data_IF_156211719876
#
_entry.id   IF_156211719876
#
_cell.length_a   1.000
_cell.length_b   1.000
_cell.length_c   1.000
_cell.angle_alpha   90.00
_cell.angle_beta   90.00
_cell.angle_gamma   90.00
#
_symmetry.space_group_name_H-M   'P 1'
#
loop_
_entity.id
_entity.type
_entity.pdbx_description
1 polymer ?
#
# COMPACT_ATOMS: atom_id res chain seq x y z
N UNK A 1 -6.10 -23.81 -2.99
CA UNK A 1 -6.36 -24.17 -1.25
C UNK A 1 -5.81 -22.73 -0.69
N UNK A 2 -4.33 -22.65 -0.84
CA UNK A 2 -3.55 -22.00 -0.08
C UNK A 2 -3.52 -20.56 -0.18
N UNK A 3 -3.88 -19.89 -1.31
CA UNK A 3 -4.69 -18.77 -1.57
C UNK A 3 -6.23 -18.00 -1.01
N UNK A 4 -6.56 -19.38 -0.81
CA UNK A 4 -7.81 -18.81 0.13
C UNK A 4 -7.75 -19.06 1.68
N UNK A 5 -6.99 -19.80 2.18
CA UNK A 5 -6.45 -20.08 3.20
C UNK A 5 -5.85 -18.97 3.75
N UNK A 6 -4.63 -18.39 3.33
CA UNK A 6 -3.80 -17.02 3.56
C UNK A 6 -5.25 -16.20 3.32
N UNK A 7 -5.79 -15.50 2.86
CA UNK A 7 -7.30 -14.66 2.71
C UNK A 7 -8.17 -15.08 3.69
N UNK A 8 -8.57 -16.04 4.24
CA UNK A 8 -9.34 -16.54 5.53
C UNK A 8 -8.08 -16.10 6.88
N UNK A 9 -7.08 -16.10 6.88
CA UNK A 9 -5.81 -15.57 7.93
C UNK A 9 -6.03 -14.78 8.26
N UNK A 10 -5.72 -13.66 6.96
CA UNK A 10 -5.88 -12.24 6.75
C UNK A 10 -7.43 -11.30 7.39
N UNK A 11 -8.48 -11.68 7.04
CA UNK A 11 -10.10 -11.59 7.37
C UNK A 11 -9.73 -11.91 8.88
N UNK A 12 -9.45 -12.76 9.76
CA UNK A 12 -9.28 -12.97 11.15
C UNK A 12 -8.00 -11.89 11.40
N UNK A 13 -7.42 -12.02 10.75
CA UNK A 13 -6.26 -11.04 12.15
C UNK A 13 -6.89 -9.56 11.60
N UNK A 14 -7.45 -9.12 10.69
CA UNK A 14 -8.18 -7.70 10.48
C UNK A 14 -9.12 -7.69 11.55
N UNK A 15 -10.08 -8.86 11.82
CA UNK A 15 -11.01 -8.49 13.11
C UNK A 15 -10.05 -8.23 14.70
N UNK A 16 -8.87 -8.87 14.66
CA UNK A 16 -7.92 -8.90 15.72
C UNK A 16 -7.65 -7.64 16.31
N UNK A 17 -6.66 -6.74 14.92
CA UNK A 17 -6.27 -5.78 14.76
C UNK A 17 -7.35 -4.67 14.94
N UNK A 18 -8.18 -4.82 13.74
CA UNK A 18 -8.93 -3.45 12.98
C UNK A 18 -10.64 -3.49 13.66
N UNK A 19 -10.99 -4.40 14.20
CA UNK A 19 -12.43 -5.00 14.40
C UNK A 19 -13.09 -3.75 14.52
N UNK A 20 -12.53 -2.71 15.34
CA UNK A 20 -13.65 -1.51 15.95
C UNK A 20 -13.69 -0.17 14.48
N UNK A 21 -14.82 -0.07 14.57
CA UNK A 21 -15.49 1.50 13.59
C UNK A 21 -14.22 2.44 13.54
N UNK A 22 -13.83 2.67 14.50
CA UNK A 22 -12.71 3.20 14.17
C UNK A 22 -11.38 3.51 13.13
N UNK A 23 -11.68 2.69 12.81
CA UNK A 23 -10.79 1.96 12.23
C UNK A 23 -11.07 2.00 10.24
N UNK A 24 -12.56 2.32 10.51
CA UNK A 24 -13.11 2.53 8.75
C UNK A 24 -13.64 3.54 8.54
N UNK A 25 -13.79 5.15 9.62
CA UNK A 25 -14.03 6.03 9.52
C UNK A 25 -12.78 6.69 9.77
N UNK A 26 -11.90 6.78 8.85
CA UNK A 26 -10.99 7.75 9.13
C UNK A 26 -10.86 9.17 8.52
N UNK A 27 -10.94 10.19 9.02
CA UNK A 27 -11.06 11.77 8.37
C UNK A 27 -9.50 11.73 7.49
N UNK A 28 -10.20 12.41 6.68
CA UNK A 28 -8.87 12.96 5.65
C UNK A 28 -8.01 13.88 6.57
N UNK A 29 -6.87 13.84 6.40
CA UNK A 29 -5.36 14.58 7.08
C UNK A 29 -5.49 15.36 7.05
N UNK A 30 -5.62 17.25 7.75
CA UNK A 30 -5.71 18.71 6.83
C UNK A 30 -4.70 19.09 5.83
N UNK A 31 -3.60 18.13 5.86
CA UNK A 31 -2.56 18.70 4.98
C UNK A 31 -2.88 17.67 3.30
N UNK A 32 -3.89 16.72 3.47
CA UNK A 32 -4.43 16.58 2.06
C UNK A 32 -5.18 17.27 1.96
N UNK A 33 -6.05 17.82 2.40
CA UNK A 33 -7.27 19.07 2.62
C UNK A 33 -6.53 20.07 1.68
N UNK A 34 -5.37 20.83 1.94
CA UNK A 34 -4.58 21.53 0.69
C UNK A 34 -4.94 20.82 -0.58
N UNK A 35 -4.32 20.09 -0.92
CA UNK A 35 -4.53 19.52 -2.12
C UNK A 35 -5.76 19.40 -2.91
N UNK A 36 -6.97 19.08 -2.42
CA UNK A 36 -8.47 18.79 -2.30
C UNK A 36 -8.62 20.78 -2.81
N UNK A 37 -8.32 21.76 -1.59
CA UNK A 37 -8.70 22.74 -1.70
C UNK A 37 -8.14 23.56 -3.55
N UNK A 38 -6.98 23.29 -3.63
CA UNK A 38 -5.83 23.35 -4.90
C UNK A 38 -6.26 23.32 -6.11
N UNK A 39 -7.51 22.31 -6.32
CA UNK A 39 -8.24 21.50 -7.48
C UNK A 39 -6.80 20.60 -8.21
N UNK A 40 -5.80 20.39 -6.92
CA UNK A 40 -4.94 19.61 -8.12
C UNK A 40 -4.98 18.12 -8.25
N UNK A 41 -6.30 17.43 -7.14
CA UNK A 41 -6.59 16.25 -7.57
C UNK A 41 -8.22 16.05 -7.11
N UNK A 42 -9.08 15.49 -8.09
CA UNK A 42 -10.21 15.51 -8.06
C UNK A 42 -10.94 15.00 -6.47
N UNK A 43 -11.81 15.51 -5.99
CA UNK A 43 -12.18 15.30 -4.76
C UNK A 43 -12.08 13.87 -3.87
N UNK A 44 -13.11 13.33 -5.09
CA UNK A 44 -13.52 12.04 -4.92
C UNK A 44 -12.38 10.54 -4.96
N UNK A 45 -11.16 11.31 -6.14
CA UNK A 45 -10.27 10.39 -6.69
C UNK A 45 -9.03 10.40 -5.08
N UNK A 46 -8.63 11.99 -4.61
CA UNK A 46 -8.30 11.67 -3.38
C UNK A 46 -8.81 10.67 -2.23
N UNK A 47 -9.92 10.91 -2.00
CA UNK A 47 -10.52 10.33 -0.91
C UNK A 47 -10.22 8.93 -1.34
N UNK A 48 -10.79 8.44 -2.91
CA UNK A 48 -10.38 6.71 -3.24
C UNK A 48 -8.61 6.43 -2.74
N UNK A 49 -7.60 7.52 -2.86
CA UNK A 49 -6.56 7.37 -2.91
C UNK A 49 -5.90 7.03 -1.15
N UNK A 50 -6.67 8.04 -0.56
CA UNK A 50 -6.29 7.87 0.77
C UNK A 50 -6.64 7.16 1.29
N UNK A 51 -8.67 6.58 1.01
CA UNK A 51 -8.97 5.00 1.55
C UNK A 51 -7.67 3.80 1.02
N UNK A 52 -7.56 3.49 0.00
CA UNK A 52 -6.50 2.49 -0.74
C UNK A 52 -5.13 2.55 0.44
N UNK A 53 -4.63 3.85 0.92
CA UNK A 53 -3.45 4.24 1.53
C UNK A 53 -3.92 3.40 3.03
N UNK A 54 -4.85 4.00 3.59
CA UNK A 54 -5.10 3.32 4.53
C UNK A 54 -5.21 1.67 4.76
N UNK A 55 -5.49 1.13 4.06
CA UNK A 55 -5.61 -0.19 3.04
C UNK A 55 -3.92 -0.82 3.63
N UNK A 56 -3.75 0.12 3.18
CA UNK A 56 -1.47 -0.63 2.33
C UNK A 56 -1.04 -0.79 3.88
N UNK A 57 -1.85 0.15 4.90
CA UNK A 57 -1.07 0.36 6.28
C UNK A 57 -1.31 -1.08 6.63
N UNK A 58 -2.94 -1.06 7.10
CA UNK A 58 -3.43 -2.10 7.57
C UNK A 58 -2.63 -3.54 7.02
N UNK A 59 -2.79 -3.57 5.88
CA UNK A 59 -1.79 -4.64 4.87
C UNK A 59 -0.67 -4.70 5.65
N UNK A 60 0.27 -4.23 5.53
CA UNK A 60 1.73 -4.05 6.23
C UNK A 60 1.29 -5.23 7.72
N UNK A 61 0.75 -4.03 8.92
CA UNK A 61 0.01 -4.79 9.91
C UNK A 61 -0.47 -5.96 10.15
N UNK A 62 -1.38 -6.39 9.54
CA UNK A 62 -1.61 -7.89 9.29
C UNK A 62 -0.75 -8.81 8.74
N UNK A 63 -0.09 -8.58 7.75
CA UNK A 63 1.03 -9.59 7.33
C UNK A 63 1.88 -9.70 8.50
N UNK A 64 2.61 -8.68 8.72
CA UNK A 64 3.64 -8.69 10.38
C UNK A 64 2.59 -9.04 11.38
N UNK A 65 1.81 -9.11 11.44
CA UNK A 65 1.12 -9.90 12.83
C UNK A 65 0.91 -11.23 12.68
N UNK A 66 0.72 -11.95 11.21
CA UNK A 66 0.47 -12.70 10.75
C UNK A 66 2.02 -13.94 10.59
N UNK A 67 3.03 -13.34 10.28
CA UNK A 67 4.04 -13.39 10.28
C UNK A 67 5.08 -14.29 11.73
N UNK A 68 4.48 -12.64 12.54
CA UNK A 68 4.87 -13.07 14.05
C UNK A 68 4.27 -14.57 14.88
N UNK A 69 2.84 -14.75 13.85
CA UNK A 69 2.09 -16.31 14.39
C UNK A 69 2.50 -17.04 13.68
N UNK A 70 3.81 -17.04 13.07
CA UNK A 70 4.06 -17.87 12.15
C UNK A 70 3.46 -18.83 10.55
N UNK A 71 2.43 -17.75 10.59
CA UNK A 71 1.43 -18.21 9.23
C UNK A 71 2.22 -17.75 7.72
N UNK A 72 3.23 -17.93 7.76
CA UNK A 72 4.18 -17.46 6.71
C UNK A 72 3.90 -18.34 5.04
N UNK A 73 3.86 -19.32 4.84
CA UNK A 73 3.90 -20.28 3.74
C UNK A 73 2.82 -20.06 2.63
N UNK A 74 1.40 -19.78 3.66
CA UNK A 74 -0.04 -19.57 3.09
C UNK A 74 0.40 -18.23 2.26
N UNK A 75 0.70 -17.11 3.11
CA UNK A 75 0.98 -15.92 2.91
C UNK A 75 2.17 -15.62 1.42
N UNK A 76 2.96 -16.51 1.15
CA UNK A 76 3.84 -16.20 0.50
C UNK A 76 3.17 -16.61 -0.70
N UNK A 77 2.54 -17.93 -0.56
CA UNK A 77 1.94 -18.31 -2.12
C UNK A 77 0.49 -17.09 -2.55
N UNK A 78 -0.14 -16.44 -1.48
CA UNK A 78 -0.99 -15.11 -1.78
C UNK A 78 -0.11 -14.07 -2.09
N UNK A 79 1.04 -13.74 -1.86
CA UNK A 79 1.24 -12.69 -2.61
C UNK A 79 2.25 -12.56 -3.91
N UNK A 80 3.04 -14.41 -4.07
CA UNK A 80 2.87 -14.60 -5.18
C UNK A 80 1.89 -14.63 -6.64
N UNK A 81 0.60 -14.84 -6.18
CA UNK A 81 -0.45 -14.16 -6.97
C UNK A 81 -1.09 -12.69 -7.16
N UNK A 82 -0.65 -12.61 -5.67
CA UNK A 82 -1.20 -10.68 -5.98
C UNK A 82 0.26 -9.63 -6.66
N UNK A 83 1.43 -10.49 -6.41
CA UNK A 83 2.15 -9.34 -6.85
C UNK A 83 2.43 -9.61 -9.02
N UNK A 84 1.89 -10.46 -9.57
CA UNK A 84 1.84 -10.47 -11.20
C UNK A 84 1.31 -9.93 -11.61
N UNK A 85 2.35 -8.95 -12.29
CA UNK A 85 1.70 -8.05 -13.39
C UNK A 85 0.91 -8.40 -14.45
N UNK A 86 -0.36 -8.10 -14.91
CA UNK A 86 -0.69 -8.98 -16.04
C UNK A 86 -0.30 -7.70 -17.40
N UNK A 87 -0.69 -7.95 -18.12
CA UNK A 87 -0.57 -7.22 -19.79
C UNK A 87 -1.71 -6.32 -19.32
N UNK A 88 -2.76 -6.16 -19.54
CA UNK A 88 -3.75 -5.09 -19.04
C UNK A 88 -2.74 -4.19 -18.11
N UNK A 89 -2.51 -4.47 -16.98
CA UNK A 89 -2.05 -3.06 -15.92
C UNK A 89 -1.10 -2.31 -16.49
N UNK A 90 -0.09 -3.10 -17.07
CA UNK A 90 0.78 -2.34 -18.16
C UNK A 90 0.28 -1.43 -18.67
N UNK A 91 -0.73 -1.44 -19.42
CA UNK A 91 -1.21 -0.61 -20.47
C UNK A 91 -2.00 0.62 -19.34
N UNK A 92 -2.54 0.14 -18.49
CA UNK A 92 -3.04 1.55 -17.28
C UNK A 92 -2.03 2.15 -16.69
N UNK A 93 -0.38 1.58 -16.71
CA UNK A 93 0.50 2.37 -16.20
C UNK A 93 0.88 3.24 -16.70
N UNK A 94 1.10 3.01 -18.18
CA UNK A 94 1.30 3.57 -19.60
C UNK A 94 0.65 4.87 -19.85
N UNK A 95 -1.08 4.72 -19.76
CA UNK A 95 -1.68 6.08 -19.80
C UNK A 95 -2.05 6.73 -18.61
N UNK A 96 -1.48 6.17 -17.29
CA UNK A 96 -1.43 6.95 -15.89
C UNK A 96 -0.25 7.75 -15.71
N UNK A 97 0.89 7.69 -16.65
CA UNK A 97 1.95 8.87 -16.27
C UNK A 97 1.72 10.29 -15.98
N UNK A 98 1.00 11.02 -16.73
CA UNK A 98 0.76 12.29 -17.33
C UNK A 98 -0.69 12.93 -16.35
N UNK A 99 -1.31 11.16 -16.13
CA UNK A 99 -3.11 12.32 -14.76
C UNK A 99 -2.80 11.61 -13.90
N UNK A 100 -2.79 12.61 -12.84
CA UNK A 100 -2.68 12.38 -11.51
C UNK A 100 -3.87 11.94 -11.27
N UNK A 101 -5.04 12.40 -11.61
CA UNK A 101 -6.56 11.31 -10.98
C UNK A 101 -6.34 9.74 -11.64
N UNK A 102 -5.48 9.47 -12.23
CA UNK A 102 -5.54 7.92 -12.13
C UNK A 102 -3.92 6.96 -11.91
N UNK A 103 -2.89 8.06 -11.74
CA UNK A 103 -1.34 7.97 -11.11
C UNK A 103 -1.38 7.44 -9.92
N UNK A 104 -2.06 8.25 -9.20
CA UNK A 104 -2.48 8.25 -7.56
C UNK A 104 -3.12 7.41 -6.90
N UNK A 105 -4.30 6.89 -7.20
CA UNK A 105 -4.50 5.54 -7.54
C UNK A 105 -3.96 4.55 -7.74
N UNK A 106 -3.61 4.43 -8.94
CA UNK A 106 -2.78 3.09 -9.09
C UNK A 106 -1.50 3.12 -8.01
N UNK A 107 -0.93 4.37 -7.76
CA UNK A 107 0.26 4.08 -7.25
C UNK A 107 0.28 3.86 -5.58
N UNK A 108 -1.16 3.89 -5.32
CA UNK A 108 -1.54 3.52 -3.86
C UNK A 108 -1.72 1.93 -3.84
N UNK A 109 -2.44 1.37 -5.14
CA UNK A 109 -2.87 -0.03 -5.19
C UNK A 109 -1.87 -0.73 -5.04
N UNK A 110 -0.65 -0.48 -5.68
CA UNK A 110 0.61 -1.05 -5.70
C UNK A 110 1.22 -0.83 -4.22
N UNK A 111 1.11 0.28 -3.64
CA UNK A 111 1.77 0.58 -2.32
C UNK A 111 1.17 -0.28 -1.36
N UNK A 112 -0.24 -0.43 -1.43
CA UNK A 112 -0.54 -1.72 -1.02
C UNK A 112 0.28 -3.19 -0.63
N UNK A 113 -0.07 -3.68 -1.98
CA UNK A 113 0.31 -5.02 -2.43
C UNK A 113 2.00 -5.11 -1.35
N UNK A 114 2.88 -4.14 -2.19
CA UNK A 114 4.11 -3.97 -1.69
C UNK A 114 4.16 -3.69 -0.40
N UNK A 115 3.48 -2.95 0.51
CA UNK A 115 3.14 -2.72 2.28
C UNK A 115 3.00 -3.43 2.92
N UNK A 116 1.98 -5.23 1.68
CA UNK A 116 1.64 -6.09 2.72
C UNK A 116 2.71 -7.21 2.59
N UNK A 117 3.55 -7.02 1.36
CA UNK A 117 4.78 -8.55 1.42
C UNK A 117 5.86 -7.83 2.12
N UNK A 118 5.99 -6.72 2.35
CA UNK A 118 7.42 -6.49 3.03
C UNK A 118 7.54 -7.09 4.40
N UNK A 119 6.72 -7.25 5.36
CA UNK A 119 6.83 -7.89 6.75
C UNK A 119 7.57 -9.47 6.25
N UNK A 120 7.31 -10.30 4.92
CA UNK A 120 7.22 -11.53 4.74
C UNK A 120 8.74 -11.63 3.94
N UNK A 121 9.02 -10.80 2.89
CA UNK A 121 9.80 -10.60 2.29
C UNK A 121 11.62 -10.40 3.48
N UNK A 122 11.39 -9.76 4.46
CA UNK A 122 12.06 -9.33 5.78
C UNK A 122 12.16 -10.56 6.37
N UNK A 123 11.05 -11.55 6.80
CA UNK A 123 11.68 -12.78 7.32
C UNK A 123 12.22 -13.68 7.07
N UNK A 124 11.27 -14.25 6.00
CA UNK A 124 11.73 -15.42 4.78
C UNK A 124 12.91 -14.88 3.87
N UNK A 125 13.83 -14.06 3.53
CA UNK A 125 14.52 -13.77 2.14
C UNK A 125 14.10 -14.32 0.81
N UNK A 126 13.11 -14.59 0.76
CA UNK A 126 12.20 -14.89 -0.43
C UNK A 126 12.96 -14.77 -1.83
N UNK A 127 13.64 -15.28 -2.48
CA UNK A 127 14.08 -14.58 -3.59
C UNK A 127 13.21 -14.15 -4.69
N UNK A 128 11.79 -15.55 -5.03
CA UNK A 128 11.16 -15.09 -5.64
C UNK A 128 10.06 -13.94 -5.27
N UNK A 129 9.78 -13.68 -4.24
CA UNK A 129 9.05 -12.78 -3.73
C UNK A 129 9.71 -11.53 -4.02
N UNK A 130 10.70 -11.58 -3.49
CA UNK A 130 11.69 -10.33 -3.87
C UNK A 130 12.02 -10.18 -5.24
N UNK A 131 12.07 -11.14 -6.08
CA UNK A 131 11.97 -10.38 -7.70
C UNK A 131 10.86 -9.89 -7.82
N UNK A 132 9.54 -10.20 -7.60
CA UNK A 132 8.24 -10.20 -8.19
C UNK A 132 7.88 -8.39 -6.97
N UNK A 133 8.81 -8.25 -5.80
CA UNK A 133 8.37 -7.20 -5.47
C UNK A 133 9.08 -5.73 -6.61
N UNK A 134 10.71 -5.75 -6.83
CA UNK A 134 11.44 -5.37 -7.68
C UNK A 134 10.59 -5.17 -9.39
N UNK A 135 9.92 -6.00 -9.36
CA UNK A 135 9.05 -6.10 -11.09
C UNK A 135 8.27 -5.08 -10.98
N UNK A 136 7.28 -5.05 -9.74
CA UNK A 136 6.13 -4.21 -9.31
C UNK A 136 7.03 -2.22 -8.96
N UNK A 137 7.85 -1.99 -8.72
CA UNK A 137 8.79 -0.86 -8.03
C UNK A 137 9.27 -0.62 -9.25
N UNK A 138 9.12 -1.50 -10.58
CA UNK A 138 10.09 -0.77 -11.84
C UNK A 138 8.95 -0.38 -12.69
N UNK A 139 7.90 -0.68 -12.60
CA UNK A 139 6.25 0.02 -13.04
C UNK A 139 6.12 1.89 -12.58
N UNK A 140 6.83 1.98 -11.84
CA UNK A 140 6.48 3.59 -10.97
C UNK A 140 7.89 4.17 -11.87
N UNK A 141 7.05 5.45 -12.10
CA UNK A 141 7.80 6.41 -13.13
C UNK A 141 9.57 6.80 -12.09
N UNK A 142 10.29 6.94 -12.85
CA UNK A 142 11.69 6.98 -12.29
C UNK A 142 11.51 8.41 -10.99
N UNK A 143 10.85 9.51 -11.54
CA UNK A 143 11.18 10.65 -10.74
C UNK A 143 10.35 10.83 -9.70
N UNK A 144 9.15 9.86 -9.55
CA UNK A 144 8.40 9.34 -7.83
C UNK A 144 8.93 8.46 -7.47
N UNK A 145 9.79 7.52 -8.11
CA UNK A 145 10.08 6.23 -7.34
C UNK A 145 11.13 6.50 -6.08
N UNK A 146 11.60 6.98 -5.99
CA UNK A 146 12.75 7.35 -5.05
C UNK A 146 11.99 7.98 -3.66
N UNK A 147 10.92 8.81 -3.72
CA UNK A 147 9.62 9.14 -2.74
C UNK A 147 8.77 8.07 -2.45
N UNK A 148 8.16 7.17 -3.23
CA UNK A 148 7.94 5.95 -3.36
C UNK A 148 8.28 4.98 -2.40
N UNK A 149 9.38 4.62 -2.40
CA UNK A 149 10.57 3.49 -1.67
C UNK A 149 10.73 4.20 -0.46
N UNK A 150 10.76 6.17 -0.16
CA UNK A 150 10.82 6.32 1.26
C UNK A 150 9.13 5.64 1.89
N UNK A 151 8.38 5.86 1.13
CA UNK A 151 7.12 5.45 2.02
C UNK A 151 7.08 4.12 2.36
N UNK A 152 7.42 3.30 1.68
CA UNK A 152 7.92 1.64 2.04
C UNK A 152 8.83 1.71 2.91
N UNK A 153 9.87 2.20 3.12
CA UNK A 153 11.03 2.36 4.26
C UNK A 153 10.55 2.45 5.44
N UNK A 154 9.79 3.58 5.67
CA UNK A 154 9.16 4.10 6.50
C UNK A 154 7.78 3.33 7.34
N UNK A 155 7.61 2.52 6.66
CA UNK A 155 6.23 1.11 7.19
C UNK A 155 7.42 0.42 8.80
N UNK A 156 8.31 0.41 8.72
CA UNK A 156 9.50 -0.59 9.05
C UNK A 156 9.72 0.42 10.61
N UNK A 157 9.23 2.03 10.78
CA UNK A 157 9.36 2.63 12.06
C UNK A 157 7.60 2.49 12.66
N UNK A 158 6.82 1.95 11.88
CA UNK A 158 5.98 2.14 12.33
C UNK A 158 5.36 1.42 13.82
N UNK A 159 4.87 1.74 14.56
CA UNK A 159 4.34 1.33 15.76
C UNK A 159 3.27 0.27 16.02
N UNK A 160 2.36 0.09 16.93
CA UNK A 160 1.08 -0.76 17.20
C UNK A 160 0.04 -0.18 17.08
N UNK A 161 -0.13 1.14 17.14
CA UNK A 161 -1.37 1.95 16.47
C UNK A 161 -1.65 2.43 15.70
N UNK A 162 -2.64 1.52 14.50
CA UNK A 162 -3.23 2.06 13.19
C UNK A 162 -3.32 3.53 12.85
N UNK A 163 -3.88 3.89 13.91
CA UNK A 163 -4.45 5.02 13.57
C UNK A 163 -3.06 6.33 13.43
N UNK A 164 -2.70 6.12 14.45
CA UNK A 164 -0.88 7.00 14.70
C UNK A 164 0.10 6.87 13.48
N UNK A 165 -0.13 5.27 12.98
CA UNK A 165 0.86 5.10 11.83
C UNK A 165 0.39 5.58 10.58
N UNK A 166 -1.30 5.59 10.96
CA UNK A 166 -2.08 6.59 9.28
C UNK A 166 -1.79 7.69 9.34
N UNK A 167 -1.40 8.85 10.05
CA UNK A 167 -1.33 9.60 10.59
C UNK A 167 0.10 10.07 10.28
N UNK A 168 0.87 9.58 10.80
CA UNK A 168 2.49 9.33 10.30
C UNK A 168 2.93 9.43 9.17
N UNK A 169 2.40 8.62 8.81
CA UNK A 169 2.35 7.97 7.28
C UNK A 169 1.74 8.77 6.00
N UNK A 170 0.96 9.74 6.26
CA UNK A 170 0.23 10.82 6.22
C UNK A 170 0.97 11.62 5.13
N UNK A 171 2.13 12.71 5.72
CA UNK A 171 3.05 13.14 5.41
C UNK A 171 3.63 12.67 4.26
N UNK A 172 3.82 11.53 4.17
CA UNK A 172 4.92 10.84 2.84
C UNK A 172 3.82 10.91 1.88
N UNK A 173 2.23 10.35 2.06
CA UNK A 173 1.70 10.54 0.71
C UNK A 173 1.09 12.08 0.44
N UNK A 174 1.26 12.79 1.67
CA UNK A 174 1.14 14.51 0.73
C UNK A 174 2.03 14.56 0.11
N UNK A 175 3.41 14.47 0.86
CA UNK A 175 5.06 14.62 0.13
C UNK A 175 4.67 13.98 -2.15
N UNK A 176 4.69 12.67 -1.43
CA UNK A 176 4.47 11.87 -2.96
C UNK A 176 3.44 12.71 -3.99
N UNK A 177 2.21 13.07 -3.25
CA UNK A 177 1.19 13.57 -4.19
C UNK A 177 1.71 14.60 -4.69
N UNK A 178 2.30 16.24 -3.83
CA UNK A 178 2.77 17.37 -4.37
C UNK A 178 3.97 17.29 -6.11
N UNK A 179 4.77 15.71 -5.62
CA UNK A 179 5.67 15.15 -6.30
C UNK A 179 5.05 15.05 -7.91
N UNK A 180 3.81 14.57 -7.40
CA UNK A 180 2.72 14.36 -9.02
C UNK A 180 2.87 15.54 -10.16
N UNK A 181 2.96 16.61 -9.26
CA UNK A 181 2.16 18.13 -9.82
C UNK A 181 3.63 18.59 -10.52
N UNK A 182 3.56 18.75 -12.12
CA UNK A 182 4.35 19.38 -13.17
C UNK A 182 5.10 20.49 -12.59
#
# INVERSE_FOLDING_TARGET
>A
WDVALAELRRAVAHSILHGSPKYYFIPLPRKLFDLRSRGVIRPDILDVTFYIFTTAIKSFEVTRFLVNKGFIECQKKLYQYHLKIKPEEKRVWEKAVNEINILAPLLMDVFKVLSGVTPLIEATKDTVLTALYEENLNLIPGHIKKHFQKMLNKLRELGEDTLENIFNMADELYELLTYLLP
#
